data_IF_662311487089
#
_entry.id   IF_662311487089
#
_cell.length_a   1.000
_cell.length_b   1.000
_cell.length_c   1.000
_cell.angle_alpha   90.00
_cell.angle_beta   90.00
_cell.angle_gamma   90.00
#
_symmetry.space_group_name_H-M   'P 1'
#
loop_
_entity.id
_entity.type
_entity.pdbx_description
1 polymer ?
#
# COMPACT_ATOMS: atom_id res chain seq x y z
N UNK A 1 -16.89 -20.64 -25.09
CA UNK A 1 -17.78 -20.17 -25.85
C UNK A 1 -17.64 -18.81 -24.72
N UNK A 2 -16.77 -17.57 -24.98
CA UNK A 2 -16.62 -16.54 -24.16
C UNK A 2 -16.95 -15.55 -24.25
N UNK A 3 -18.51 -15.40 -23.46
CA UNK A 3 -19.17 -14.02 -24.53
C UNK A 3 -17.99 -12.83 -24.03
N UNK A 4 -18.15 -11.97 -24.89
CA UNK A 4 -17.55 -10.65 -24.63
C UNK A 4 -18.39 -9.95 -23.99
N UNK A 5 -17.52 -9.62 -22.56
CA UNK A 5 -18.00 -8.18 -21.81
C UNK A 5 -18.04 -7.25 -22.26
N UNK A 6 -19.23 -6.62 -22.17
CA UNK A 6 -19.05 -4.93 -22.52
C UNK A 6 -18.32 -4.20 -21.98
N UNK A 7 -17.31 -3.81 -22.67
CA UNK A 7 -16.19 -2.69 -22.52
C UNK A 7 -17.03 -1.24 -22.24
N UNK A 8 -18.45 -1.40 -20.99
CA UNK A 8 -18.61 -0.47 -20.69
C UNK A 8 -17.86 0.40 -19.77
N UNK A 9 -16.76 1.46 -19.75
CA UNK A 9 -16.19 2.08 -18.79
C UNK A 9 -15.91 1.82 -17.52
N UNK A 10 -15.00 0.83 -17.45
CA UNK A 10 -14.85 0.41 -15.90
C UNK A 10 -14.28 1.61 -15.03
N UNK A 11 -14.40 2.74 -14.86
CA UNK A 11 -13.98 3.64 -14.03
C UNK A 11 -12.69 2.80 -13.30
N UNK A 12 -11.77 3.71 -13.22
CA UNK A 12 -10.42 3.01 -12.02
C UNK A 12 -11.17 3.37 -10.72
N UNK A 13 -10.74 2.67 -9.73
CA UNK A 13 -10.61 3.07 -8.49
C UNK A 13 -9.74 4.02 -7.98
N UNK A 14 -10.38 5.40 -7.33
CA UNK A 14 -9.40 6.39 -7.00
C UNK A 14 -8.37 6.12 -6.30
N UNK A 15 -6.96 6.44 -6.35
CA UNK A 15 -5.65 6.56 -6.11
C UNK A 15 -5.40 6.52 -4.37
N UNK A 16 -5.66 5.63 -2.94
CA UNK A 16 -5.03 6.86 -1.73
C UNK A 16 -3.49 6.46 -1.72
N UNK A 17 -2.70 7.50 -1.95
CA UNK A 17 -0.99 7.17 -1.86
C UNK A 17 -1.16 7.75 -0.16
N UNK A 18 -0.52 6.79 0.84
CA UNK A 18 0.13 6.88 1.74
C UNK A 18 1.17 7.68 2.05
N UNK A 19 1.76 9.01 2.40
CA UNK A 19 3.03 9.28 2.81
C UNK A 19 3.40 10.03 3.80
N UNK A 20 3.90 11.03 4.26
CA UNK A 20 3.78 12.31 5.12
C UNK A 20 4.69 13.51 5.01
N UNK A 21 4.69 14.34 5.16
CA UNK A 21 5.61 16.11 5.03
C UNK A 21 7.19 15.66 4.73
N UNK A 22 7.64 14.78 6.08
CA UNK A 22 9.01 14.25 5.63
C UNK A 22 9.46 13.45 4.50
N UNK A 23 8.65 13.14 3.59
CA UNK A 23 8.59 11.91 2.19
C UNK A 23 8.09 13.06 1.23
N UNK A 24 8.02 14.30 1.04
CA UNK A 24 7.24 15.29 -0.04
C UNK A 24 8.63 15.12 -0.96
N UNK A 25 10.02 15.08 -1.17
CA UNK A 25 10.60 14.81 -1.87
C UNK A 25 10.31 13.61 -2.77
N UNK A 26 10.12 12.69 -2.14
CA UNK A 26 9.50 11.54 -3.13
C UNK A 26 8.18 11.55 -4.33
N UNK A 27 7.60 12.55 -3.70
CA UNK A 27 6.25 12.94 -4.53
C UNK A 27 6.59 13.01 -6.06
N UNK A 28 7.57 13.83 -6.49
CA UNK A 28 7.51 14.31 -8.00
C UNK A 28 8.23 13.02 -8.72
N UNK A 29 9.14 12.19 -8.28
CA UNK A 29 9.50 11.20 -8.95
C UNK A 29 8.24 9.76 -8.92
N UNK A 30 7.70 10.13 -7.94
CA UNK A 30 6.52 9.03 -8.23
C UNK A 30 5.82 9.38 -9.21
N UNK A 31 5.10 10.52 -8.72
CA UNK A 31 3.90 10.84 -10.05
C UNK A 31 4.50 10.78 -11.67
N UNK A 32 5.81 11.45 -11.64
CA UNK A 32 6.28 11.05 -13.14
C UNK A 32 6.22 9.21 -13.06
N UNK A 33 6.92 8.68 -12.59
CA UNK A 33 7.00 7.33 -12.80
C UNK A 33 5.53 6.43 -12.72
N UNK A 34 4.39 7.18 -12.20
CA UNK A 34 3.13 6.94 -12.09
C UNK A 34 2.57 7.37 -13.15
N UNK A 35 3.00 8.50 -13.97
CA UNK A 35 2.48 9.04 -14.99
C UNK A 35 2.97 8.08 -16.56
N UNK A 36 4.31 7.55 -16.76
CA UNK A 36 5.02 7.17 -17.28
C UNK A 36 4.37 5.45 -17.36
N UNK A 37 4.08 4.75 -16.33
CA UNK A 37 4.26 3.55 -15.99
C UNK A 37 2.37 3.07 -16.27
N UNK A 38 1.53 4.19 -15.51
CA UNK A 38 0.34 3.75 -15.67
C UNK A 38 -0.63 4.70 -15.93
N UNK A 39 -0.27 5.62 -17.22
CA UNK A 39 -1.07 6.36 -18.20
C UNK A 39 -2.52 6.50 -18.30
N UNK A 40 -3.39 5.54 -17.92
CA UNK A 40 -4.40 5.24 -17.82
C UNK A 40 -5.15 5.77 -16.45
N UNK A 41 -4.27 6.06 -15.52
CA UNK A 41 -4.89 6.70 -13.99
C UNK A 41 -5.11 8.06 -14.53
N UNK A 42 -6.55 8.15 -14.17
CA UNK A 42 -7.25 9.77 -14.73
C UNK A 42 -8.32 9.66 -13.40
N UNK A 43 -8.19 9.05 -12.52
CA UNK A 43 -9.28 9.08 -11.40
C UNK A 43 -8.10 9.83 -10.46
N UNK A 44 -9.03 10.66 -9.39
CA UNK A 44 -8.28 11.16 -7.96
C UNK A 44 -7.88 10.39 -7.25
N UNK A 45 -6.74 11.37 -6.84
CA UNK A 45 -5.30 10.71 -5.84
C UNK A 45 -5.82 11.47 -4.88
N UNK A 46 -5.87 10.58 -3.92
CA UNK A 46 -5.61 11.27 -2.65
C UNK A 46 -4.76 11.20 -1.82
N UNK A 47 -3.68 12.50 -1.69
CA UNK A 47 -2.57 12.07 -0.98
C UNK A 47 -2.79 12.52 0.62
N UNK A 48 -2.42 11.36 1.46
CA UNK A 48 -2.44 11.25 2.46
C UNK A 48 -0.57 11.52 3.59
N UNK A 49 -1.17 12.96 3.64
CA UNK A 49 -0.10 13.82 4.16
C UNK A 49 -0.62 14.98 5.39
N UNK A 50 0.46 15.42 6.08
CA UNK A 50 0.11 16.21 7.42
C UNK A 50 -0.21 17.87 6.61
N UNK A 51 0.52 18.43 6.34
CA UNK A 51 0.14 20.02 5.92
C UNK A 51 0.67 19.86 4.60
N UNK A 52 1.21 19.31 3.88
CA UNK A 52 2.06 19.89 2.60
C UNK A 52 0.93 19.84 1.35
N UNK A 53 0.95 20.31 0.38
CA UNK A 53 0.10 20.08 -0.76
C UNK A 53 1.37 19.68 -1.71
N UNK A 54 0.88 19.00 -3.05
CA UNK A 54 1.17 18.74 -4.15
C UNK A 54 0.67 18.72 -5.67
N UNK A 55 1.07 19.20 -6.12
CA UNK A 55 0.71 19.50 -7.51
C UNK A 55 1.68 18.87 -8.86
N UNK A 56 1.02 18.74 -9.78
CA UNK A 56 1.94 18.00 -10.63
C UNK A 56 0.57 17.87 -11.71
N UNK A 57 1.29 18.21 -12.66
CA UNK A 57 0.72 18.39 -14.00
C UNK A 57 0.14 17.13 -14.49
N UNK A 58 -1.61 17.15 -14.80
CA UNK A 58 -2.50 16.47 -15.73
C UNK A 58 -2.58 15.38 -14.75
N UNK A 59 -2.68 15.26 -13.46
CA UNK A 59 -2.75 14.15 -12.23
C UNK A 59 -4.08 15.34 -11.17
N UNK A 60 -5.27 14.62 -11.02
CA UNK A 60 -6.02 15.51 -10.27
C UNK A 60 -5.57 14.70 -8.60
N UNK A 61 -4.64 15.64 -8.29
CA UNK A 61 -3.92 15.20 -6.40
C UNK A 61 -5.20 16.61 -5.60
N UNK A 62 -5.93 15.40 -4.88
CA UNK A 62 -6.68 16.33 -3.38
C UNK A 62 -5.34 15.67 -2.04
N UNK A 63 -4.64 16.86 -1.45
CA UNK A 63 -4.37 16.56 0.21
C UNK A 63 -5.35 17.18 0.86
N UNK A 64 -6.06 16.87 1.55
CA UNK A 64 -7.35 17.40 2.35
C UNK A 64 -6.98 17.72 3.92
N UNK A 65 -6.22 17.30 4.09
CA UNK A 65 -5.73 17.19 5.65
C UNK A 65 -4.94 18.72 5.91
N UNK A 66 -4.72 18.09 7.42
CA UNK A 66 -4.37 19.70 8.26
C UNK A 66 -4.20 18.84 9.51
N UNK A 67 -3.25 18.35 9.31
CA UNK A 67 -2.73 17.59 10.77
C UNK A 67 -1.85 18.25 11.59
N UNK A 68 -2.42 17.97 12.76
CA UNK A 68 -0.89 18.15 14.36
C UNK A 68 0.26 17.60 13.68
N UNK A 69 1.28 18.64 14.24
CA UNK A 69 2.20 18.12 14.40
C UNK A 69 2.59 16.55 15.51
N UNK A 70 3.11 15.27 14.65
CA UNK A 70 3.30 14.34 15.74
C UNK A 70 2.00 13.22 15.71
N UNK A 71 1.21 13.75 14.87
CA UNK A 71 0.01 12.89 14.60
C UNK A 71 1.11 11.14 13.55
N UNK A 72 0.06 10.07 14.04
CA UNK A 72 0.27 9.09 13.27
C UNK A 72 0.07 8.55 11.94
N UNK A 73 1.05 7.36 11.33
CA UNK A 73 0.14 6.82 10.30
C UNK A 73 -1.36 6.76 9.70
N UNK A 74 -1.45 6.12 11.02
CA UNK A 74 -2.89 5.39 11.16
C UNK A 74 -3.94 6.59 11.16
N UNK A 75 -3.94 7.89 11.89
CA UNK A 75 -4.60 9.06 11.98
C UNK A 75 -4.55 9.68 10.83
N UNK A 76 -3.24 9.79 10.26
CA UNK A 76 -3.61 10.69 8.72
C UNK A 76 -4.71 9.86 8.46
N UNK A 77 -4.24 8.21 7.97
CA UNK A 77 -5.42 7.85 7.22
C UNK A 77 -6.33 7.61 7.54
N UNK A 78 -6.92 7.38 8.49
CA UNK A 78 -8.33 7.20 9.31
C UNK A 78 -9.41 8.84 8.69
N UNK A 79 -8.44 9.86 9.07
CA UNK A 79 -8.77 11.28 8.68
C UNK A 79 -8.95 11.32 7.11
N UNK A 80 -7.87 11.00 6.40
CA UNK A 80 -8.12 10.79 4.89
C UNK A 80 -9.16 10.30 4.62
N UNK A 81 -9.79 8.93 5.21
CA UNK A 81 -10.99 8.36 4.19
C UNK A 81 -11.98 8.82 4.74
N UNK A 82 -12.24 9.58 5.44
CA UNK A 82 -13.28 10.48 5.81
C UNK A 82 -13.90 11.31 4.00
N UNK A 83 -13.05 11.88 3.91
CA UNK A 83 -12.78 12.79 2.58
C UNK A 83 -12.72 11.75 1.07
N UNK A 84 -12.46 10.39 1.52
CA UNK A 84 -12.72 9.69 -0.11
C UNK A 84 -14.09 9.13 -0.18
N UNK A 85 -14.87 9.54 -0.95
CA UNK A 85 -15.97 9.29 -1.45
C UNK A 85 -16.86 7.72 -1.83
N UNK A 86 -15.60 7.14 -2.85
CA UNK A 86 -15.92 5.84 -3.19
C UNK A 86 -15.85 4.99 -2.23
N UNK A 87 -16.67 4.09 -2.09
CA UNK A 87 -16.20 2.54 -1.36
C UNK A 87 -15.51 1.48 -1.71
N UNK A 88 -14.29 1.83 -2.52
CA UNK A 88 -13.45 1.13 -3.05
C UNK A 88 -12.11 1.99 -2.96
N UNK A 89 -10.77 1.62 -3.27
CA UNK A 89 -9.58 2.55 -3.62
C UNK A 89 -8.42 1.10 -4.00
N UNK A 90 -7.38 2.17 -4.43
CA UNK A 90 -6.21 1.42 -5.02
C UNK A 90 -5.45 2.27 -3.31
N UNK A 91 -4.96 1.80 -2.67
CA UNK A 91 -3.95 1.68 -1.75
C UNK A 91 -1.91 1.52 -2.39
N UNK A 92 -1.69 2.45 -2.02
CA UNK A 92 0.19 2.69 -2.42
C UNK A 92 0.70 3.32 -1.01
N UNK A 93 2.12 3.42 -0.93
CA UNK A 93 3.12 3.95 -0.56
C UNK A 93 4.06 5.12 -1.52
N UNK A 94 3.95 6.17 -1.10
CA UNK A 94 5.19 7.14 -1.75
C UNK A 94 6.35 6.31 -2.52
N UNK A 95 6.97 5.55 -1.76
CA UNK A 95 8.40 4.98 -1.98
C UNK A 95 8.10 4.18 -3.34
N UNK A 96 7.00 3.37 -3.05
CA UNK A 96 6.88 2.37 -4.15
C UNK A 96 6.67 2.47 -5.85
N UNK A 97 8.03 3.70 -6.19
CA UNK A 97 8.32 3.67 -7.30
C UNK A 97 8.45 2.59 -8.63
N UNK A 98 7.57 2.76 -9.51
CA UNK A 98 7.30 1.92 -10.57
C UNK A 98 8.29 1.95 -11.36
N UNK A 99 8.41 0.31 -12.11
CA UNK A 99 9.80 0.28 -12.92
C UNK A 99 9.57 -0.41 -14.24
N UNK A 100 7.64 -0.57 -14.36
CA UNK A 100 7.34 -1.23 -15.53
C UNK A 100 5.96 -0.62 -15.68
N UNK A 101 4.98 -0.74 -16.54
CA UNK A 101 4.08 -0.46 -17.14
C UNK A 101 2.96 -1.65 -16.36
N UNK A 102 1.87 -1.04 -16.01
CA UNK A 102 1.23 -1.55 -14.80
C UNK A 102 0.22 -2.39 -15.70
N UNK A 103 -0.23 -3.74 -14.85
CA UNK A 103 -0.79 -4.90 -15.60
C UNK A 103 -2.38 -4.82 -15.55
N UNK A 104 -2.79 -3.66 -16.75
CA UNK A 104 -4.44 -3.16 -16.74
C UNK A 104 -5.27 -4.26 -16.69
N UNK A 105 -4.99 -4.75 -16.89
CA UNK A 105 -6.05 -5.91 -17.25
C UNK A 105 -6.22 -6.88 -16.10
N UNK A 106 -5.44 -6.92 -15.83
CA UNK A 106 -5.57 -7.85 -14.22
C UNK A 106 -6.15 -6.75 -12.96
N UNK A 107 -5.67 -5.51 -13.23
CA UNK A 107 -6.04 -4.72 -12.03
C UNK A 107 -7.47 -4.48 -12.63
N UNK A 108 -8.05 -4.37 -14.03
CA UNK A 108 -9.65 -4.00 -13.94
C UNK A 108 -10.46 -5.54 -13.56
N UNK A 109 -9.95 -6.52 -13.42
CA UNK A 109 -10.34 -8.08 -13.28
C UNK A 109 -10.30 -7.82 -11.76
N UNK A 110 -9.45 -7.71 -10.92
CA UNK A 110 -9.30 -7.66 -9.70
C UNK A 110 -10.52 -6.72 -8.89
N UNK A 111 -10.53 -5.03 -9.59
CA UNK A 111 -11.70 -4.36 -9.58
C UNK A 111 -12.75 -5.05 -9.63
N UNK A 112 -13.11 -5.48 -10.80
CA UNK A 112 -15.06 -6.48 -11.00
C UNK A 112 -14.61 -7.46 -10.28
N UNK A 113 -13.98 -8.21 -9.77
CA UNK A 113 -13.77 -9.29 -8.37
C UNK A 113 -14.27 -8.25 -7.20
N UNK A 114 -13.72 -7.32 -6.93
CA UNK A 114 -13.93 -6.35 -5.65
C UNK A 114 -15.88 -6.27 -5.90
N UNK A 115 -15.84 -5.21 -6.81
CA UNK A 115 -17.53 -4.99 -6.93
C UNK A 115 -18.27 -6.19 -7.17
N UNK A 116 -18.54 -6.93 -7.80
CA UNK A 116 -19.18 -8.28 -7.85
C UNK A 116 -19.16 -9.34 -6.25
N UNK A 117 -18.45 -9.27 -5.23
CA UNK A 117 -18.04 -10.08 -4.14
C UNK A 117 -18.25 -9.20 -3.16
N UNK A 118 -19.49 -9.08 -2.40
CA UNK A 118 -19.39 -8.27 -1.24
C UNK A 118 -17.98 -8.58 -0.19
N UNK A 119 -17.95 -10.03 -0.26
CA UNK A 119 -17.26 -10.41 0.99
C UNK A 119 -15.95 -10.57 0.61
N UNK A 120 -15.41 -10.20 -0.76
CA UNK A 120 -14.03 -9.55 -0.56
C UNK A 120 -13.77 -8.34 -0.46
N UNK A 121 -12.79 -7.86 1.08
CA UNK A 121 -12.31 -7.15 1.59
C UNK A 121 -11.07 -5.93 1.04
N UNK A 122 -9.75 -7.45 0.36
CA UNK A 122 -8.95 -6.77 0.09
C UNK A 122 -7.54 -7.74 -1.17
N UNK A 123 -7.11 -7.34 -2.01
CA UNK A 123 -6.44 -7.93 -2.80
C UNK A 123 -5.14 -7.29 -2.73
N UNK A 124 -4.06 -7.78 -1.95
CA UNK A 124 -2.98 -7.04 -2.65
C UNK A 124 -2.26 -7.80 -4.28
N UNK A 125 -2.01 -6.41 -4.37
CA UNK A 125 -1.35 -6.73 -5.91
C UNK A 125 -0.24 -6.39 -6.70
N UNK A 126 0.64 -7.16 -5.88
CA UNK A 126 1.95 -7.69 -5.86
C UNK A 126 2.02 -9.19 -5.18
N UNK A 127 3.00 -10.06 -5.81
CA UNK A 127 3.03 -11.06 -4.60
C UNK A 127 3.60 -11.48 -3.57
N UNK A 128 3.06 -11.49 -2.71
CA UNK A 128 3.39 -11.31 -1.30
C UNK A 128 2.91 -12.55 -0.50
N UNK A 129 3.79 -13.62 -0.53
CA UNK A 129 3.64 -14.98 0.15
C UNK A 129 4.19 -15.11 1.21
N UNK A 130 4.08 -15.31 2.51
CA UNK A 130 5.04 -16.34 3.44
C UNK A 130 5.00 -17.48 2.85
N UNK A 131 6.65 -17.95 2.67
CA UNK A 131 6.88 -19.18 2.04
C UNK A 131 6.10 -20.47 3.48
N UNK A 132 6.23 -20.48 4.75
CA UNK A 132 5.65 -21.30 5.68
C UNK A 132 4.35 -21.41 5.87
N UNK A 133 3.12 -20.95 5.03
CA UNK A 133 2.02 -20.64 4.86
C UNK A 133 1.60 -21.48 3.77
N UNK A 134 0.73 -22.27 3.54
CA UNK A 134 0.27 -23.01 2.64
C UNK A 134 -1.60 -22.03 2.13
N UNK A 135 -1.10 -21.75 1.01
CA UNK A 135 -2.43 -20.85 1.04
C UNK A 135 -2.94 -21.34 -0.29
N UNK A 136 -4.78 -21.69 -0.13
CA UNK A 136 -4.59 -22.29 -1.79
C UNK A 136 -4.67 -21.18 -2.78
N UNK A 137 -4.59 -21.76 -3.92
CA UNK A 137 -4.80 -21.42 -5.43
C UNK A 137 -6.63 -21.12 -4.78
N UNK A 138 -7.29 -20.05 -5.48
CA UNK A 138 -8.85 -19.47 -5.58
C UNK A 138 -8.99 -19.77 -6.90
N UNK A 139 -9.93 -21.20 -6.72
CA UNK A 139 -11.11 -22.00 -7.71
C UNK A 139 -12.02 -20.88 -8.02
N UNK A 140 -12.48 -20.47 -7.16
CA UNK A 140 -13.41 -19.06 -7.94
C UNK A 140 -12.78 -17.93 -8.25
N UNK A 141 -11.81 -17.49 -8.60
CA UNK A 141 -10.82 -16.38 -8.42
C UNK A 141 -9.63 -17.04 -9.25
N UNK A 142 -9.21 -17.47 -10.38
CA UNK A 142 -8.18 -17.97 -11.04
C UNK A 142 -7.05 -17.15 -11.08
N UNK A 143 -5.67 -17.47 -11.10
CA UNK A 143 -4.96 -16.31 -10.58
C UNK A 143 -4.37 -15.44 -9.47
N UNK A 144 -5.39 -15.63 -8.91
CA UNK A 144 -5.94 -14.96 -7.27
C UNK A 144 -5.49 -16.58 -5.83
N UNK A 145 -4.81 -16.12 -5.22
CA UNK A 145 -4.38 -17.07 -3.67
C UNK A 145 -5.21 -16.14 -2.56
N UNK A 146 -6.00 -17.24 -2.37
CA UNK A 146 -6.86 -16.38 -1.00
C UNK A 146 -5.84 -16.62 0.16
N UNK A 147 -5.53 -15.53 1.26
CA UNK A 147 -5.20 -15.90 2.29
C UNK A 147 -6.01 -16.54 3.12
N UNK A 148 -5.36 -17.55 3.86
CA UNK A 148 -6.44 -18.18 5.05
C UNK A 148 -6.33 -16.95 6.54
N UNK A 149 -7.57 -17.41 7.10
CA UNK A 149 -7.02 -16.61 8.73
C UNK A 149 -6.20 -16.59 9.54
N UNK A 150 -5.51 -17.52 9.44
CA UNK A 150 -4.29 -17.28 10.25
C UNK A 150 -3.06 -16.94 9.49
N UNK A 151 -3.25 -16.59 8.39
CA UNK A 151 -1.60 -16.30 7.55
C UNK A 151 -1.02 -15.10 8.16
N UNK A 152 0.34 -14.54 8.05
CA UNK A 152 0.85 -13.77 8.41
C UNK A 152 0.43 -12.58 7.21
N UNK A 153 0.28 -11.39 7.99
CA UNK A 153 0.37 -10.45 6.75
C UNK A 153 -0.83 -10.25 5.67
N UNK A 154 -1.91 -11.31 6.50
CA UNK A 154 -3.13 -11.57 5.50
C UNK A 154 -3.95 -9.92 5.36
N UNK A 155 -3.49 -8.84 5.78
CA UNK A 155 -3.81 -7.30 5.20
C UNK A 155 -1.69 -6.48 5.47
N UNK A 156 -1.90 -5.74 4.57
CA UNK A 156 -0.54 -5.66 4.33
C UNK A 156 -0.61 -4.02 3.54
N UNK A 157 0.47 -2.85 3.63
CA UNK A 157 0.43 -1.88 3.25
C UNK A 157 1.05 -1.64 1.94
N UNK A 158 1.34 -3.20 1.25
CA UNK A 158 2.00 -3.04 -0.05
C UNK A 158 0.76 -2.02 -0.94
N UNK A 159 0.88 -2.41 -2.23
CA UNK A 159 0.04 -1.77 -3.26
C UNK A 159 -1.25 -2.97 -3.23
N UNK A 160 -2.56 -2.71 -3.30
CA UNK A 160 -3.71 -3.16 -2.68
C UNK A 160 -5.26 -2.62 -3.09
N UNK A 161 -6.13 -3.20 -3.54
CA UNK A 161 -7.17 -3.00 -3.52
C UNK A 161 -7.69 -2.88 -2.57
N UNK A 162 -8.79 -2.07 -1.85
CA UNK A 162 -9.49 -2.24 -0.42
C UNK A 162 -11.14 -1.44 -0.24
N UNK A 163 -11.44 -2.53 -0.11
CA UNK A 163 -13.17 -2.02 0.50
C UNK A 163 -12.90 -1.09 1.50
N UNK A 164 -13.53 0.13 1.37
CA UNK A 164 -13.21 1.28 2.63
C UNK A 164 -13.69 0.89 3.81
N UNK A 165 -14.83 0.22 4.14
CA UNK A 165 -15.41 -0.16 5.36
C UNK A 165 -14.64 -1.08 6.07
N UNK A 166 -13.93 -1.77 5.04
CA UNK A 166 -13.04 -2.88 5.67
C UNK A 166 -11.83 -2.52 6.36
N UNK A 167 -11.31 -1.18 5.33
CA UNK A 167 -9.52 -0.69 5.87
C UNK A 167 -10.30 0.32 6.84
N UNK A 168 -11.25 0.94 7.36
CA UNK A 168 -11.39 1.74 8.23
C UNK A 168 -11.94 1.11 9.54
N UNK A 169 -12.32 -0.25 9.66
CA UNK A 169 -13.22 -1.45 10.32
C UNK A 169 -11.70 -2.02 11.16
N UNK A 170 -10.32 -2.11 10.78
CA UNK A 170 -9.30 -2.37 10.84
C UNK A 170 -8.08 -1.60 11.28
N UNK A 171 -8.36 -0.33 11.07
CA UNK A 171 -7.32 0.59 11.14
C UNK A 171 -7.86 1.23 12.61
N UNK A 172 -6.48 1.33 13.88
CA UNK A 172 -6.88 1.86 15.16
C UNK A 172 -5.51 3.36 14.61
N UNK A 173 -6.05 4.20 15.60
CA UNK A 173 -5.22 5.26 15.99
C UNK A 173 -3.99 5.02 16.45
N UNK A 174 -3.39 5.57 16.41
CA UNK A 174 -1.82 5.41 17.18
C UNK A 174 -1.06 4.18 16.54
N UNK A 175 -0.93 3.95 15.23
CA UNK A 175 -0.44 3.00 14.81
C UNK A 175 0.29 3.43 14.13
N UNK A 176 1.55 2.61 13.49
CA UNK A 176 2.63 3.09 12.53
C UNK A 176 1.78 1.53 11.51
N UNK A 177 2.35 2.17 10.02
CA UNK A 177 1.75 1.26 8.97
C UNK A 177 2.69 -0.20 9.45
N UNK A 178 3.50 -0.33 9.85
CA UNK A 178 4.22 -1.51 10.88
C UNK A 178 3.37 -2.19 11.62
N UNK A 179 2.51 -1.57 12.63
CA UNK A 179 2.06 -2.11 13.17
C UNK A 179 0.73 -2.23 12.84
N UNK A 180 0.34 -1.66 11.95
CA UNK A 180 -1.00 -2.26 11.02
C UNK A 180 -1.17 -3.73 10.64
N UNK A 181 0.21 -3.68 9.75
CA UNK A 181 0.35 -5.36 9.04
C UNK A 181 0.46 -6.17 10.08
N UNK A 182 0.67 -6.29 11.35
CA UNK A 182 0.89 -7.21 12.20
C UNK A 182 -0.62 -7.20 13.30
N UNK A 183 -1.12 -6.13 13.27
CA UNK A 183 -2.13 -6.21 14.61
C UNK A 183 -3.63 -6.27 13.75
N UNK A 184 -3.26 -5.16 12.48
CA UNK A 184 -4.50 -5.01 11.41
C UNK A 184 -4.73 -6.77 11.01
N UNK A 185 -3.76 -7.26 10.50
CA UNK A 185 -3.90 -8.84 9.87
C UNK A 185 -4.41 -9.83 10.98
N UNK A 186 -4.55 -9.68 12.26
CA UNK A 186 -4.79 -10.47 13.82
C UNK A 186 -6.32 -9.94 13.36
N UNK A 187 -6.60 -8.31 13.26
CA UNK A 187 -8.26 -8.27 13.60
C UNK A 187 -9.07 -8.39 12.56
N UNK A 188 -8.12 -8.51 11.36
CA UNK A 188 -9.02 -8.92 10.16
C UNK A 188 -9.41 -10.38 9.87
N UNK A 189 -8.80 -11.25 10.81
CA UNK A 189 -9.66 -13.00 10.90
C UNK A 189 -10.99 -13.17 11.68
N UNK A 190 -11.50 -11.70 12.47
CA UNK A 190 -12.56 -11.90 12.99
C UNK A 190 -13.19 -10.49 12.16
N UNK A 191 -13.24 -10.23 10.86
CA UNK A 191 -14.05 -9.72 10.28
C UNK A 191 -14.48 -10.69 9.20
N UNK A 192 -16.01 -10.58 8.42
CA UNK A 192 -16.18 -11.69 7.25
C UNK A 192 -15.59 -11.47 5.97
N UNK A 193 -14.56 -10.40 6.15
CA UNK A 193 -14.03 -10.27 4.67
C UNK A 193 -13.31 -10.86 4.31
N UNK A 194 -12.80 -11.60 3.36
CA UNK A 194 -11.91 -12.59 2.23
C UNK A 194 -10.68 -11.80 1.43
N UNK A 195 -9.73 -11.91 2.27
CA UNK A 195 -8.11 -11.44 1.10
C UNK A 195 -7.31 -11.92 0.44
N UNK A 196 -6.78 -11.95 -0.54
CA UNK A 196 -6.61 -12.37 -2.00
C UNK A 196 -4.80 -11.66 -2.23
N UNK A 197 -4.25 -12.21 -2.56
CA UNK A 197 -3.01 -11.72 -3.26
C UNK A 197 -2.59 -12.64 -4.90
N UNK A 198 -2.35 -11.33 -5.52
CA UNK A 198 -2.29 -11.74 -7.13
C UNK A 198 -0.88 -12.94 -7.04
N UNK A 199 -1.11 -13.82 -8.15
CA UNK A 199 -0.05 -14.96 -8.16
C UNK A 199 1.66 -13.84 -9.24
N UNK A 200 0.23 -12.97 -10.33
CA UNK A 200 1.23 -12.12 -10.96
C UNK A 200 1.05 -10.77 -10.53
N UNK A 201 2.45 -9.51 -10.70
CA UNK A 201 2.44 -9.07 -9.92
C UNK A 201 1.04 -7.92 -10.77
N UNK A 202 0.28 -6.48 -10.57
CA UNK A 202 -0.35 -5.22 -11.57
C UNK A 202 0.82 -4.49 -11.33
N UNK A 203 1.73 -4.37 -10.28
CA UNK A 203 2.32 -3.33 -9.91
C UNK A 203 3.74 -3.58 -9.86
N UNK A 204 4.90 -3.31 -10.53
CA UNK A 204 5.91 -3.65 -10.57
C UNK A 204 7.19 -2.53 -9.87
N UNK A 205 7.29 -2.35 -8.77
CA UNK A 205 8.72 -1.93 -8.05
C UNK A 205 9.54 -2.67 -7.43
N UNK A 206 10.30 -2.49 -6.29
CA UNK A 206 11.25 -2.51 -5.69
C UNK A 206 10.72 -3.36 -4.07
N UNK A 207 11.23 -4.47 -3.81
CA UNK A 207 10.08 -5.07 -2.41
C UNK A 207 10.65 -4.10 -1.00
N UNK A 208 9.80 -3.76 -0.99
CA UNK A 208 9.61 -2.75 0.06
C UNK A 208 9.53 -0.91 -0.19
N UNK A 209 10.15 -0.90 -1.18
CA UNK A 209 9.86 0.79 -1.78
C UNK A 209 11.32 0.74 -2.08
N UNK A 210 11.33 2.29 -2.37
CA UNK A 210 12.73 2.46 -2.30
C UNK A 210 13.33 3.42 -1.42
N UNK A 211 12.60 3.35 -0.20
CA UNK A 211 13.10 3.64 1.05
C UNK A 211 12.90 2.67 2.07
N UNK A 212 14.01 2.75 2.67
CA UNK A 212 14.12 2.03 4.13
C UNK A 212 14.40 2.76 5.46
N UNK A 213 13.02 3.05 6.18
CA UNK A 213 13.05 4.04 7.69
C UNK A 213 13.67 5.14 7.15
N UNK A 214 13.20 5.72 6.14
CA UNK A 214 13.58 7.20 5.64
C UNK A 214 14.79 7.51 5.08
N UNK A 215 15.70 6.24 4.93
CA UNK A 215 16.87 6.13 3.93
C UNK A 215 17.12 5.45 2.82
N UNK A 216 17.38 6.24 1.43
CA UNK A 216 17.90 5.67 -0.07
C UNK A 216 18.16 3.71 0.49
N UNK A 217 17.50 3.12 -0.38
CA UNK A 217 17.87 1.76 -0.59
C UNK A 217 18.98 2.01 -1.58
N UNK A 218 20.24 1.57 -1.21
CA UNK A 218 21.40 2.41 -2.56
C UNK A 218 20.97 1.72 -3.51
N UNK A 219 20.91 0.52 -3.75
CA UNK A 219 20.70 -0.66 -4.65
C UNK A 219 19.51 -0.34 -6.11
N UNK A 220 18.14 0.11 -4.72
CA UNK A 220 16.83 0.73 -5.75
C UNK A 220 17.24 2.10 -6.39
N UNK A 221 17.38 3.13 -5.34
CA UNK A 221 17.27 4.52 -5.56
C UNK A 221 18.43 4.57 -6.73
N UNK A 222 20.11 4.35 -6.85
CA UNK A 222 20.95 4.25 -7.83
C UNK A 222 20.23 3.74 -9.57
N UNK A 223 19.70 2.99 -9.29
CA UNK A 223 18.76 2.45 -10.30
C UNK A 223 17.81 3.10 -11.23
N UNK A 224 16.87 4.38 -10.21
CA UNK A 224 16.27 4.85 -10.97
C UNK A 224 16.44 5.85 -11.22
N UNK A 225 18.52 6.86 -10.54
CA UNK A 225 18.58 7.44 -11.03
C UNK A 225 19.45 7.42 -12.40
N UNK A 226 20.00 6.01 -12.94
CA UNK A 226 20.47 5.44 -13.58
C UNK A 226 19.98 5.23 -15.06
N UNK A 227 18.01 4.76 -14.64
CA UNK A 227 17.09 4.14 -15.93
C UNK A 227 15.93 5.55 -16.23
N UNK A 228 16.03 5.91 -14.77
CA UNK A 228 14.91 6.56 -15.16
C UNK A 228 15.42 8.27 -14.90
N UNK A 229 16.65 8.69 -15.08
CA UNK A 229 17.05 9.92 -14.57
C UNK A 229 16.31 10.39 -14.10
N UNK A 230 15.99 9.81 -12.55
CA UNK A 230 15.34 10.60 -11.14
C UNK A 230 16.67 11.52 -10.39
N UNK A 231 16.32 12.37 -10.22
CA UNK A 231 17.52 12.90 -9.04
C UNK A 231 16.96 12.92 -7.63
N UNK A 232 18.12 12.13 -7.19
CA UNK A 232 17.86 12.15 -5.87
C UNK A 232 17.84 13.14 -4.51
N UNK A 233 16.75 13.26 -3.90
CA UNK A 233 17.42 14.14 -2.96
C UNK A 233 18.76 14.26 -2.14
N UNK A 234 19.26 15.31 -1.98
CA UNK A 234 20.63 15.76 -1.62
C UNK A 234 20.67 15.62 0.06
N UNK A 235 21.76 14.74 0.47
CA UNK A 235 21.46 14.86 1.95
C UNK A 235 20.63 13.63 2.82
N UNK A 236 19.49 13.31 2.05
CA UNK A 236 18.79 12.11 2.09
C UNK A 236 20.10 10.94 2.60
N UNK A 237 19.88 10.24 4.02
CA UNK A 237 20.94 8.93 4.20
C UNK A 237 20.96 7.82 2.95
N UNK A 238 21.68 6.95 2.50
CA UNK A 238 21.66 5.96 1.71
C UNK A 238 22.31 5.02 2.44
N UNK A 239 21.91 3.71 1.95
CA UNK A 239 22.55 2.47 2.43
C UNK A 239 21.94 1.52 1.81
N UNK A 240 22.85 0.31 1.79
CA UNK A 240 22.25 -1.21 1.28
C UNK A 240 21.35 -1.82 1.97
N UNK A 241 20.19 -2.39 1.16
CA UNK A 241 19.69 -2.97 1.84
C UNK A 241 19.35 -3.58 3.29
N UNK A 242 20.78 -4.59 2.83
CA UNK A 242 21.02 -5.15 4.18
C UNK A 242 21.98 -4.44 5.57
N UNK A 243 22.46 -3.55 5.02
CA UNK A 243 23.33 -2.57 6.08
C UNK A 243 22.04 -2.09 6.95
N UNK A 244 20.94 -1.44 6.02
CA UNK A 244 19.87 -0.84 6.73
C UNK A 244 19.19 -1.92 7.69
N UNK A 245 18.91 -2.82 7.15
CA UNK A 245 18.21 -4.23 8.06
C UNK A 245 18.75 -4.60 9.30
N UNK A 246 19.91 -4.75 9.65
CA UNK A 246 20.98 -5.23 10.16
C UNK A 246 21.08 -3.78 11.85
N UNK A 247 21.02 -2.68 11.29
CA UNK A 247 20.95 -1.63 11.96
C UNK A 247 19.40 -1.56 12.67
N UNK A 248 18.18 -2.23 11.94
CA UNK A 248 16.72 -2.35 12.65
C UNK A 248 17.02 -3.55 13.44
N UNK A 249 17.72 -4.66 13.52
CA UNK A 249 17.47 -5.75 14.66
C UNK A 249 18.00 -5.22 16.15
N UNK A 250 18.83 -4.52 15.92
CA UNK A 250 19.22 -4.02 17.22
C UNK A 250 18.19 -2.59 17.72
N UNK A 251 17.55 -1.58 17.10
CA UNK A 251 16.44 -1.11 17.51
C UNK A 251 15.00 -1.54 17.67
N UNK A 252 14.95 -2.88 16.87
CA UNK A 252 13.60 -3.37 17.07
C UNK A 252 13.66 -4.13 18.60
N UNK A 253 14.46 -4.77 19.10
CA UNK A 253 14.38 -5.18 20.64
C UNK A 253 13.80 -4.46 20.91
N UNK A 254 14.31 -2.92 20.92
CA UNK A 254 14.27 -1.59 22.12
C UNK A 254 12.56 -1.18 21.60
N UNK A 255 12.11 -1.42 20.56
CA UNK A 255 10.76 -1.22 19.86
C UNK A 255 9.65 -1.97 20.91
N UNK A 256 9.61 -3.46 20.98
CA UNK A 256 9.32 -4.40 21.56
C UNK A 256 9.25 -4.14 23.03
N UNK A 257 10.20 -3.53 23.46
CA UNK A 257 9.40 -3.10 25.18
C UNK A 257 9.25 -2.32 25.14
N UNK A 258 8.68 -1.30 24.75
CA UNK A 258 7.31 -0.11 24.55
C UNK A 258 6.21 -0.22 25.27
N UNK A 259 5.96 0.17 26.52
CA UNK A 259 4.51 -0.32 27.02
C UNK A 259 3.51 -0.03 26.06
N UNK A 260 3.50 0.53 24.46
CA UNK A 260 2.02 0.78 23.68
C UNK A 260 1.94 -0.75 22.71
N UNK A 261 3.38 -1.11 22.50
CA UNK A 261 3.61 -2.59 21.96
C UNK A 261 3.17 -3.49 22.71
N UNK A 262 3.11 -3.81 23.96
CA UNK A 262 2.59 -4.61 25.17
C UNK A 262 1.28 -4.39 25.01
N UNK A 263 0.95 -3.71 25.06
CA UNK A 263 -0.41 -3.20 25.02
C UNK A 263 -1.38 -3.54 23.93
N UNK A 264 -1.33 -3.50 22.64
CA UNK A 264 -1.34 -3.60 21.80
C UNK A 264 -1.53 -4.85 21.19
N UNK A 265 -0.19 -6.08 21.48
CA UNK A 265 0.26 -7.10 21.89
C UNK A 265 -0.88 -7.91 22.48
N UNK A 266 -0.89 -7.56 23.74
CA UNK A 266 -1.67 -8.42 24.50
C UNK A 266 -3.55 -8.50 24.37
N UNK A 267 -3.71 -7.16 23.68
CA UNK A 267 -5.20 -6.53 22.98
C UNK A 267 -5.40 -7.45 21.67
N UNK A 268 -4.56 -8.22 21.03
CA UNK A 268 -4.43 -8.76 19.68
C UNK A 268 -4.79 -9.95 20.23
N UNK A 269 -4.33 -10.59 21.14
CA UNK A 269 -4.55 -11.97 21.70
C UNK A 269 -5.91 -12.42 22.68
N UNK A 270 -6.31 -11.63 22.70
CA UNK A 270 -7.48 -11.36 23.67
C UNK A 270 -8.63 -11.36 22.72
#
# INVERSE_FOLDING_TARGET
MFGKLNADNCELFPLVLSSCDKCSDLWQPFFMLLKKYWPQMDERIYLCTETKRCHFDGLDICSPLNMPAGSTWSENLIKLLQYVKEDYLVFMLDDFWLKAPVNIQLLERCQQIMRTNADVGFICLVPQLEPSVENPLSEEFPGLIEYGRQTPYRVTTQAGLWRKDYLQRILLSHESAWWFEMFGSKRSRRMPWRSFVVQTPVFRYDDGGVLYRGCYVSEYAKWFAENEGIELTPGRRMGSKRTLQQEQTEMGLLQKLHPRYVYEYVRSHI
#
